data_IF_122489023350
#
_entry.id   IF_122489023350
#
_cell.length_a   1.000
_cell.length_b   1.000
_cell.length_c   1.000
_cell.angle_alpha   90.00
_cell.angle_beta   90.00
_cell.angle_gamma   90.00
#
_symmetry.space_group_name_H-M   'P 1'
#
loop_
_entity.id
_entity.type
_entity.pdbx_description
1 polymer ?
#
# COMPACT_ATOMS: atom_id res chain seq x y z
N UNK A 1 0.28 26.10 -12.69
CA UNK A 1 0.32 24.36 -13.43
C UNK A 1 0.40 23.23 -12.25
N UNK A 2 -0.93 22.41 -12.51
CA UNK A 2 -0.79 22.02 -11.61
C UNK A 2 -0.80 20.66 -11.89
N UNK A 3 -0.03 20.02 -12.15
CA UNK A 3 0.23 18.50 -12.97
C UNK A 3 0.24 17.19 -11.44
N UNK A 4 -1.13 16.64 -12.32
CA UNK A 4 -0.98 15.05 -11.30
C UNK A 4 -0.20 14.73 -10.98
N UNK A 5 0.83 14.25 -12.17
CA UNK A 5 2.41 13.23 -12.01
C UNK A 5 3.25 14.23 -11.01
N UNK A 6 3.22 15.37 -10.43
CA UNK A 6 3.92 16.11 -9.92
C UNK A 6 3.40 16.29 -8.66
N UNK A 7 2.19 15.96 -8.48
CA UNK A 7 1.29 16.01 -6.98
C UNK A 7 1.49 14.59 -6.41
N UNK A 8 1.48 13.35 -7.59
CA UNK A 8 1.58 12.07 -7.09
C UNK A 8 3.19 11.93 -6.81
N UNK A 9 4.34 12.32 -6.97
CA UNK A 9 5.42 12.28 -6.59
C UNK A 9 5.94 13.01 -5.43
N UNK A 10 4.62 14.27 -4.80
CA UNK A 10 5.34 14.61 -3.75
C UNK A 10 4.31 13.73 -2.40
N UNK A 11 3.58 13.64 -2.76
CA UNK A 11 3.02 12.45 -2.04
C UNK A 11 4.00 10.94 -1.56
N UNK A 12 3.94 10.60 -2.80
CA UNK A 12 5.57 9.45 -2.20
C UNK A 12 6.49 9.90 -1.97
N UNK A 13 7.33 11.00 -2.20
CA UNK A 13 8.11 11.92 -1.50
C UNK A 13 8.16 12.10 0.26
N UNK A 14 7.14 12.44 0.26
CA UNK A 14 6.44 13.01 1.97
C UNK A 14 5.92 11.61 2.73
N UNK A 15 6.02 10.50 2.05
CA UNK A 15 6.14 9.39 2.78
C UNK A 15 7.39 8.45 2.89
N UNK A 16 7.96 8.72 2.25
CA UNK A 16 9.41 7.94 2.01
C UNK A 16 10.18 8.60 2.91
N UNK A 17 10.48 10.26 2.99
CA UNK A 17 11.51 11.01 3.34
C UNK A 17 11.49 10.54 5.00
N UNK A 18 10.28 9.94 6.15
CA UNK A 18 10.39 9.87 7.46
C UNK A 18 11.18 8.38 7.24
N UNK A 19 11.38 7.80 6.28
CA UNK A 19 11.96 6.33 6.23
C UNK A 19 13.39 6.40 5.86
N UNK A 20 14.27 7.40 5.24
CA UNK A 20 15.44 7.88 4.61
C UNK A 20 15.12 7.40 2.90
N UNK A 21 14.18 7.44 2.90
CA UNK A 21 14.11 6.58 1.12
C UNK A 21 13.99 5.54 1.21
N UNK A 22 14.57 4.66 -0.01
CA UNK A 22 14.26 3.20 -0.12
C UNK A 22 15.68 2.78 -0.50
N UNK A 23 16.68 1.48 0.12
CA UNK A 23 17.84 1.46 0.13
C UNK A 23 18.01 0.71 -1.08
N UNK A 24 17.35 -0.12 -1.63
CA UNK A 24 16.98 -0.95 -2.79
C UNK A 24 15.94 -1.24 -3.63
N UNK A 25 15.82 -1.42 -4.75
CA UNK A 25 14.24 -1.36 -5.53
C UNK A 25 13.73 -2.18 -5.34
N UNK A 26 14.24 -3.86 -4.50
CA UNK A 26 13.45 -4.65 -3.82
C UNK A 26 12.81 -3.98 -2.65
N UNK A 27 13.38 -3.42 -1.62
CA UNK A 27 13.27 -2.61 -0.65
C UNK A 27 12.14 -1.74 -1.54
N UNK A 28 12.01 -0.82 -2.37
CA UNK A 28 10.77 -0.26 -2.61
C UNK A 28 9.76 -0.57 -3.15
N UNK A 29 10.14 -1.79 -3.53
CA UNK A 29 8.55 -2.84 -4.56
C UNK A 29 7.96 -3.05 -3.38
N UNK A 30 8.77 -3.81 -1.75
CA UNK A 30 7.98 -4.49 -0.44
C UNK A 30 7.36 -3.08 0.08
N UNK A 31 7.67 -2.35 0.16
CA UNK A 31 7.07 -1.07 0.95
C UNK A 31 5.98 -0.93 -0.13
N UNK A 32 5.85 -0.07 -1.22
CA UNK A 32 5.07 0.25 -2.18
C UNK A 32 4.06 -0.86 -2.17
N UNK A 33 3.89 -2.36 -2.16
CA UNK A 33 3.49 -3.20 -1.98
C UNK A 33 2.74 -3.54 -0.67
N UNK A 34 3.14 -2.93 0.05
CA UNK A 34 2.63 -3.26 1.64
C UNK A 34 1.26 -1.65 1.39
N UNK A 35 1.90 -0.37 1.13
CA UNK A 35 1.20 0.52 1.02
C UNK A 35 -0.14 0.35 0.35
N UNK A 36 0.19 -0.01 -0.92
CA UNK A 36 -1.06 -0.77 -2.01
C UNK A 36 -2.23 -1.45 -1.16
N UNK A 37 -1.48 -2.42 -0.53
CA UNK A 37 -2.18 -3.92 0.02
C UNK A 37 -3.30 -3.12 1.51
N UNK A 38 -2.90 -2.27 2.09
CA UNK A 38 -3.57 -1.31 3.26
C UNK A 38 -4.62 -0.49 2.72
N UNK A 39 -4.31 0.10 1.47
CA UNK A 39 -4.92 0.94 0.73
C UNK A 39 -6.51 0.25 0.03
N UNK A 40 -6.17 -1.57 -0.28
CA UNK A 40 -7.03 -2.16 -1.08
C UNK A 40 -7.69 -2.52 0.19
N UNK A 41 -7.73 -2.73 1.36
CA UNK A 41 -8.06 -3.49 2.40
C UNK A 41 -9.12 -2.33 2.89
N UNK A 42 -8.56 -1.16 3.38
CA UNK A 42 -8.93 0.00 3.38
C UNK A 42 -10.66 0.45 3.09
N UNK A 43 -10.16 0.16 1.10
CA UNK A 43 -11.10 0.24 0.49
C UNK A 43 -12.30 -1.07 0.87
N UNK A 44 -12.29 -1.97 0.97
CA UNK A 44 -13.20 -2.60 0.74
C UNK A 44 -13.15 -3.77 -0.35
N UNK A 45 -11.58 -3.47 -1.48
CA UNK A 45 -11.78 -4.28 -2.17
C UNK A 45 -11.72 -5.45 -2.18
N UNK A 46 -10.89 -5.96 -1.19
CA UNK A 46 -10.84 -7.24 -0.81
C UNK A 46 -11.79 -8.08 -0.29
N UNK A 47 -12.82 -7.24 0.36
CA UNK A 47 -14.15 -8.34 0.79
C UNK A 47 -15.02 -9.02 -0.42
N UNK A 48 -14.73 -8.63 -1.73
CA UNK A 48 -15.06 -9.29 -2.65
C UNK A 48 -14.36 -10.41 -3.41
N UNK A 49 -13.20 -10.16 -3.06
CA UNK A 49 -12.25 -11.49 -3.69
C UNK A 49 -11.92 -12.63 -2.82
N UNK A 50 -12.12 -12.30 -1.04
CA UNK A 50 -12.71 -13.47 -0.29
C UNK A 50 -13.88 -14.10 0.15
N UNK A 51 -13.79 -15.06 0.01
CA UNK A 51 -15.33 -15.58 0.50
C UNK A 51 -15.11 -15.95 1.85
N UNK A 52 -15.30 -15.11 2.47
CA UNK A 52 -15.00 -15.03 4.14
C UNK A 52 -16.02 -14.08 4.73
N UNK A 53 -16.55 -14.60 5.42
CA UNK A 53 -17.56 -13.61 6.35
C UNK A 53 -16.75 -12.39 7.03
N UNK A 54 -16.86 -11.18 6.64
CA UNK A 54 -15.97 -9.97 7.30
C UNK A 54 -14.62 -10.46 7.72
N UNK A 55 -13.55 -10.55 7.17
CA UNK A 55 -12.39 -10.67 7.63
C UNK A 55 -11.64 -9.51 8.33
N UNK A 56 -11.32 -9.57 9.47
CA UNK A 56 -10.80 -8.01 9.89
C UNK A 56 -9.49 -7.72 9.19
N UNK A 57 -8.63 -6.75 9.11
CA UNK A 57 -7.92 -6.05 8.87
C UNK A 57 -6.42 -7.38 8.96
N UNK A 58 -6.20 -7.84 10.02
CA UNK A 58 -4.81 -8.30 10.23
C UNK A 58 -5.05 -10.06 9.92
N UNK A 59 -6.41 -10.73 9.46
CA UNK A 59 -6.88 -12.09 8.61
C UNK A 59 -6.31 -11.40 7.20
N UNK A 60 -6.68 -10.36 6.72
CA UNK A 60 -6.99 -9.98 5.43
C UNK A 60 -5.30 -9.84 4.85
N UNK A 61 -4.65 -9.10 5.73
CA UNK A 61 -2.96 -8.69 5.82
C UNK A 61 -2.18 -10.40 5.42
N UNK A 62 -2.47 -11.10 6.91
CA UNK A 62 -2.00 -12.46 6.98
C UNK A 62 -2.12 -13.17 5.64
N UNK A 63 -3.14 -13.45 5.19
CA UNK A 63 -3.46 -14.02 3.85
C UNK A 63 -3.10 -13.56 2.54
N UNK A 64 -2.63 -12.20 2.53
CA UNK A 64 -1.66 -11.90 1.60
C UNK A 64 -0.18 -12.07 1.30
N UNK A 65 -0.11 -12.12 2.45
CA UNK A 65 1.75 -11.98 3.27
C UNK A 65 2.39 -13.58 3.06
N UNK A 66 1.09 -14.77 3.15
CA UNK A 66 1.83 -16.05 2.99
C UNK A 66 2.13 -16.64 1.96
#
# INVERSE_FOLDING_TARGET
>A
MNNRTEKDHRRVKRRIRPMLGFQSEHTAAVILGGIELVHMIRKGQMIHAIDAPNPSLAELFNLLAA
#
